data_IF_020920772936
#
_entry.id   IF_020920772936
#
_cell.length_a   1.000
_cell.length_b   1.000
_cell.length_c   1.000
_cell.angle_alpha   90.00
_cell.angle_beta   90.00
_cell.angle_gamma   90.00
#
_symmetry.space_group_name_H-M   'P 1'
#
loop_
_entity.id
_entity.type
_entity.pdbx_description
1 polymer ?
#
# COMPACT_ATOMS: atom_id res chain seq x y z
N UNK A 1 14.02 -14.91 16.03
CA UNK A 1 13.09 -14.22 15.05
C UNK A 1 13.20 -12.93 15.91
N UNK A 2 13.89 -11.61 14.68
CA UNK A 2 14.56 -10.40 15.07
C UNK A 2 13.46 -9.82 15.86
N UNK A 3 13.92 -9.07 16.48
CA UNK A 3 13.13 -7.92 17.49
C UNK A 3 13.66 -6.52 17.11
N UNK A 4 12.70 -5.82 15.91
CA UNK A 4 12.79 -4.36 16.19
C UNK A 4 12.73 -4.08 14.68
N UNK A 5 11.42 -3.77 14.03
CA UNK A 5 11.01 -3.04 12.80
C UNK A 5 10.18 -1.65 13.19
N UNK A 6 9.64 -1.63 14.45
CA UNK A 6 8.92 -0.93 15.13
C UNK A 6 9.50 0.68 14.92
N UNK A 7 9.28 1.27 14.34
CA UNK A 7 9.58 3.04 14.29
C UNK A 7 9.80 3.54 13.05
N UNK A 8 9.07 4.41 12.60
CA UNK A 8 9.64 4.91 11.31
C UNK A 8 10.12 4.56 9.96
N UNK A 9 9.73 3.81 9.87
CA UNK A 9 9.72 3.27 8.07
C UNK A 9 8.92 4.01 6.85
N UNK A 10 9.65 4.43 6.02
CA UNK A 10 9.14 5.28 4.78
C UNK A 10 7.70 4.65 4.67
N UNK A 11 6.94 5.70 4.10
CA UNK A 11 5.63 5.20 3.61
C UNK A 11 5.37 4.01 2.68
N UNK A 12 6.15 4.11 1.68
CA UNK A 12 6.69 2.67 0.65
C UNK A 12 7.02 0.92 1.80
N UNK A 13 7.51 1.54 2.65
CA UNK A 13 8.09 0.29 3.82
C UNK A 13 6.74 0.08 4.23
N UNK A 14 6.38 0.48 5.25
CA UNK A 14 5.10 0.79 5.75
C UNK A 14 3.74 -0.19 4.97
N UNK A 15 3.64 0.48 3.77
CA UNK A 15 2.84 -0.12 3.00
C UNK A 15 3.22 -1.36 1.49
N UNK A 16 4.52 -1.33 2.04
CA UNK A 16 5.47 -2.86 1.48
C UNK A 16 4.74 -4.18 2.70
N UNK A 17 4.76 -3.39 4.17
CA UNK A 17 4.13 -4.52 4.94
C UNK A 17 2.88 -4.87 5.35
N UNK A 18 1.63 -3.70 5.00
CA UNK A 18 0.75 -3.53 4.56
C UNK A 18 0.26 -4.92 2.94
N UNK A 19 0.72 -4.50 2.50
CA UNK A 19 0.54 -5.84 1.10
C UNK A 19 0.89 -7.01 1.95
N UNK A 20 2.40 -7.18 2.02
CA UNK A 20 2.48 -8.51 2.05
C UNK A 20 2.27 -9.19 3.52
N UNK A 21 1.19 -8.45 4.44
CA UNK A 21 0.69 -9.56 5.40
C UNK A 21 -0.27 -9.94 5.07
N UNK A 22 -1.28 -9.08 4.28
CA UNK A 22 -2.90 -9.19 4.09
C UNK A 22 -2.82 -9.71 3.04
N UNK A 23 -1.83 -9.50 1.74
CA UNK A 23 -1.96 -10.10 0.38
C UNK A 23 -1.00 -10.71 0.18
N UNK A 24 -0.07 -11.04 0.77
CA UNK A 24 0.73 -12.31 0.69
C UNK A 24 2.18 -12.13 -0.79
N UNK A 25 1.77 -10.26 -0.92
CA UNK A 25 2.80 -10.09 -1.79
C UNK A 25 4.38 -9.78 -1.34
N UNK A 26 5.45 -10.48 -1.59
CA UNK A 26 6.54 -9.75 -1.71
C UNK A 26 7.36 -8.48 -2.02
N UNK A 27 7.33 -7.94 -0.58
CA UNK A 27 7.73 -6.08 -1.30
C UNK A 27 9.42 -6.20 -1.90
N UNK A 28 9.92 -7.39 -1.99
CA UNK A 28 10.88 -7.17 -2.99
C UNK A 28 11.02 -7.62 -4.15
N UNK A 29 9.68 -8.17 -4.28
CA UNK A 29 9.01 -8.37 -5.92
C UNK A 29 7.79 -7.37 -6.56
N UNK A 30 7.86 -6.01 -5.37
CA UNK A 30 6.66 -5.11 -5.69
C UNK A 30 7.55 -4.05 -6.39
N UNK A 31 8.16 -4.01 -7.62
CA UNK A 31 8.51 -2.57 -8.08
C UNK A 31 7.62 -1.70 -7.79
N UNK A 32 7.99 -0.18 -7.65
CA UNK A 32 7.32 0.82 -7.92
C UNK A 32 6.40 0.68 -9.52
N UNK A 33 6.60 0.08 -10.36
CA UNK A 33 6.30 0.53 -11.74
C UNK A 33 4.88 -0.98 -11.77
N UNK A 34 4.90 -1.45 -10.86
CA UNK A 34 3.92 -2.90 -10.86
C UNK A 34 2.89 -2.67 -10.94
N UNK A 35 1.76 -2.87 -11.76
CA UNK A 35 0.24 -2.66 -11.44
C UNK A 35 -0.09 -3.26 -10.51
N UNK A 36 -1.51 -2.74 -9.99
CA UNK A 36 -1.49 -3.13 -8.79
C UNK A 36 -2.81 -4.25 -8.96
N UNK A 37 -2.97 -4.97 -10.62
CA UNK A 37 -3.42 -6.31 -10.81
C UNK A 37 -2.37 -7.65 -11.16
N UNK A 38 -1.01 -7.29 -10.90
CA UNK A 38 -0.27 -7.93 -11.33
C UNK A 38 -0.09 -8.04 -9.90
N UNK A 39 -0.28 -7.34 -8.60
CA UNK A 39 0.19 -8.26 -7.13
C UNK A 39 -1.28 -8.97 -7.16
N UNK A 40 -1.88 -9.02 -7.37
CA UNK A 40 -3.67 -10.65 -7.52
C UNK A 40 -4.26 -9.15 -6.66
N UNK A 41 -4.17 -8.16 -6.61
CA UNK A 41 -4.71 -7.07 -6.08
C UNK A 41 -5.94 -6.99 -7.26
N UNK A 42 -7.15 -8.03 -6.94
CA UNK A 42 -8.61 -7.51 -7.52
C UNK A 42 -9.34 -6.46 -7.19
N UNK A 43 -10.68 -6.21 -7.25
CA UNK A 43 -11.06 -4.93 -7.13
C UNK A 43 -11.52 -4.94 -5.82
N UNK A 44 -11.85 -6.33 -5.02
CA UNK A 44 -12.56 -6.44 -3.76
C UNK A 44 -10.93 -6.26 -3.12
N UNK A 45 -10.13 -6.95 -3.10
CA UNK A 45 -8.49 -6.66 -2.46
C UNK A 45 -8.27 -5.55 -2.62
N UNK A 46 -8.32 -4.29 -3.77
CA UNK A 46 -8.55 -3.10 -4.05
C UNK A 46 -9.03 -2.46 -3.03
N UNK A 47 -10.22 -2.69 -2.45
CA UNK A 47 -11.10 -1.83 -1.66
C UNK A 47 -10.62 -2.59 0.00
N UNK A 48 -10.64 -2.97 -0.08
CA UNK A 48 -9.66 -4.06 1.29
C UNK A 48 -8.52 -3.66 1.59
N UNK A 49 -7.67 -3.31 0.85
CA UNK A 49 -6.24 -2.44 0.64
C UNK A 49 -6.53 -0.93 1.27
N UNK A 50 -7.63 -0.85 0.41
CA UNK A 50 -7.65 0.74 0.88
C UNK A 50 -8.03 0.99 2.58
N UNK A 51 -8.92 0.18 2.76
CA UNK A 51 -8.93 0.36 3.84
C UNK A 51 -8.68 0.16 5.24
N UNK A 52 -7.58 -0.74 4.99
CA UNK A 52 -6.42 -0.98 5.63
C UNK A 52 -5.44 -0.11 6.24
N UNK A 53 -5.33 0.98 4.78
CA UNK A 53 -4.55 1.65 4.48
C UNK A 53 -4.23 2.77 4.93
N UNK A 54 -5.95 3.22 4.97
CA UNK A 54 -6.73 4.59 5.67
C UNK A 54 -6.79 4.44 7.02
N UNK A 55 -6.95 2.87 7.66
CA UNK A 55 -6.58 2.71 9.25
C UNK A 55 -4.95 2.60 9.76
N UNK A 56 -4.14 2.15 9.28
CA UNK A 56 -2.71 2.01 9.47
C UNK A 56 -2.45 3.61 9.68
N UNK A 57 -2.73 4.36 8.64
CA UNK A 57 -2.21 5.63 8.15
C UNK A 57 -3.15 6.90 8.95
N UNK A 58 -4.23 6.68 9.22
CA UNK A 58 -5.16 7.35 9.36
C UNK A 58 -5.31 9.08 8.52
N UNK A 59 -5.65 8.50 7.07
CA UNK A 59 -5.88 9.10 5.75
C UNK A 59 -7.04 8.36 5.19
N UNK A 60 -7.65 9.56 4.65
CA UNK A 60 -8.49 9.38 3.77
C UNK A 60 -8.04 8.86 2.56
N UNK A 61 -8.38 8.46 1.13
CA UNK A 61 -8.27 7.84 -0.02
C UNK A 61 -9.67 7.70 -0.53
N UNK A 62 -10.66 8.04 -0.43
CA UNK A 62 -11.85 8.37 -1.03
C UNK A 62 -11.81 9.01 -2.06
N UNK A 63 -10.72 10.81 -1.78
CA UNK A 63 -10.85 11.66 -3.10
C UNK A 63 -9.36 11.05 -4.43
N UNK A 64 -8.92 9.53 -3.45
CA UNK A 64 -7.95 9.26 -4.36
C UNK A 64 -8.81 8.24 -5.43
N UNK A 65 -8.79 8.47 -6.95
CA UNK A 65 -9.52 7.20 -8.15
C UNK A 65 -8.22 6.63 -7.84
N UNK A 66 -8.09 5.20 -7.21
CA UNK A 66 -7.22 4.18 -7.31
C UNK A 66 -8.55 2.73 -8.01
N UNK A 67 -7.60 2.19 -9.13
CA UNK A 67 -8.30 1.32 -10.29
C UNK A 67 -6.81 0.07 -9.97
N UNK A 68 -7.12 -1.45 -10.33
CA UNK A 68 -6.27 -1.90 -10.13
C UNK A 68 -5.11 -1.81 -11.43
N UNK A 69 -5.34 -1.14 -12.08
CA UNK A 69 -4.44 -0.59 -13.37
C UNK A 69 -3.15 0.58 -13.09
N UNK A 70 -3.49 0.92 -11.69
CA UNK A 70 -2.63 1.96 -10.61
C UNK A 70 -1.36 1.00 -10.54
N UNK A 71 -0.39 1.47 -10.52
CA UNK A 71 0.69 1.12 -10.02
C UNK A 71 1.03 1.30 -8.51
N UNK A 72 2.03 0.30 -7.69
CA UNK A 72 2.10 0.51 -6.48
C UNK A 72 2.87 1.38 -6.03
N UNK A 73 3.82 1.75 -7.21
CA UNK A 73 4.51 3.52 -6.85
C UNK A 73 3.46 4.77 -6.57
N UNK A 74 2.23 4.78 -7.73
CA UNK A 74 1.09 5.36 -7.42
C UNK A 74 -0.13 5.46 -6.39
N UNK A 75 0.49 4.13 -5.77
CA UNK A 75 -0.60 3.88 -4.11
C UNK A 75 0.16 4.39 -3.18
N UNK A 76 1.49 4.34 -3.85
CA UNK A 76 2.41 4.95 -2.63
C UNK A 76 2.82 6.08 -2.32
N UNK A 77 2.45 6.98 -3.76
CA UNK A 77 2.46 8.36 -3.83
C UNK A 77 1.23 9.06 -3.18
N UNK A 78 0.31 8.51 -3.38
CA UNK A 78 -1.02 8.57 -2.95
C UNK A 78 -1.38 8.60 -1.61
N UNK A 79 -0.69 7.92 -0.80
CA UNK A 79 -0.76 7.52 0.55
C UNK A 79 0.12 8.67 1.00
N UNK A 80 1.13 8.46 0.55
CA UNK A 80 2.54 10.14 0.97
C UNK A 80 1.84 11.35 1.40
N UNK A 81 1.25 11.41 -0.22
CA UNK A 81 0.37 12.44 -0.16
C UNK A 81 -0.20 13.72 0.20
N UNK A 82 -1.70 12.15 0.85
CA UNK A 82 -2.31 12.75 2.02
C UNK A 82 -1.50 12.68 3.61
N UNK A 83 -0.46 11.98 4.25
CA UNK A 83 0.20 11.83 5.39
C UNK A 83 0.80 12.89 5.46
N UNK A 84 1.59 13.60 4.49
CA UNK A 84 2.32 14.83 4.31
C UNK A 84 1.38 16.28 4.21
N UNK A 85 0.20 16.06 3.99
CA UNK A 85 -0.97 17.20 3.73
C UNK A 85 -1.82 17.62 5.43
#
# INVERSE_FOLDING_TARGET
MDLAQQGAGTVAEQLGEVVARNFGVDPRETPEDTPLHGLRLDSLALEELRLLVEDRFGIDLDDVELTTRDSYGQLVAAVHGKTSA
#
